data_IF_465185198442
#
_entry.id   IF_465185198442
#
_cell.length_a   1.000
_cell.length_b   1.000
_cell.length_c   1.000
_cell.angle_alpha   90.00
_cell.angle_beta   90.00
_cell.angle_gamma   90.00
#
_symmetry.space_group_name_H-M   'P 1'
#
loop_
_entity.id
_entity.type
_entity.pdbx_description
1 polymer ?
#
# COMPACT_ATOMS: atom_id res chain seq x y z
N UNK A 1 0.34 -11.70 18.33
CA UNK A 1 -0.45 -10.11 18.31
C UNK A 1 -0.06 -8.94 19.53
N UNK A 2 0.97 -8.16 18.40
CA UNK A 2 1.73 -7.28 19.77
C UNK A 2 0.53 -6.44 19.91
N UNK A 3 0.22 -6.33 21.47
CA UNK A 3 -1.12 -5.46 22.32
C UNK A 3 0.10 -3.98 21.97
N UNK A 4 1.08 -3.98 21.29
CA UNK A 4 1.69 -2.40 21.14
C UNK A 4 1.33 -1.73 19.67
N UNK A 5 0.37 -2.59 19.16
CA UNK A 5 0.32 -1.95 17.85
C UNK A 5 -1.28 -1.01 17.90
N UNK A 6 -1.69 -1.75 18.80
CA UNK A 6 -3.11 -0.96 19.61
C UNK A 6 -3.40 0.76 19.62
N UNK A 7 -4.58 1.07 19.08
CA UNK A 7 -4.64 2.60 19.41
C UNK A 7 -4.64 2.51 21.40
N UNK A 8 -4.52 3.87 21.97
CA UNK A 8 -4.07 3.44 23.50
C UNK A 8 -5.65 2.82 24.03
N UNK A 9 -6.76 3.58 23.78
CA UNK A 9 -8.19 2.75 24.40
C UNK A 9 -8.13 0.88 23.75
N UNK A 10 -7.42 0.74 22.61
CA UNK A 10 -7.72 -0.85 22.36
C UNK A 10 -6.94 -1.95 23.08
N UNK A 11 -5.57 -1.28 23.34
CA UNK A 11 -4.10 -1.46 24.49
C UNK A 11 -4.86 -1.80 25.41
N UNK A 12 -5.76 -0.23 26.18
CA UNK A 12 -6.31 -0.79 28.03
C UNK A 12 -7.37 -1.24 27.50
N UNK A 13 -8.08 -1.47 26.91
CA UNK A 13 -9.46 -2.65 26.95
C UNK A 13 -8.72 -4.37 26.74
N UNK A 14 -7.55 -4.02 26.34
CA UNK A 14 -6.66 -5.67 26.28
C UNK A 14 -6.31 -5.92 27.65
N UNK A 15 -5.57 -4.77 28.15
CA UNK A 15 -4.62 -4.97 29.30
C UNK A 15 -6.24 -5.11 30.56
N UNK A 16 -6.92 -4.58 30.72
CA UNK A 16 -8.45 -4.40 31.40
C UNK A 16 -9.36 -5.62 31.18
N UNK A 17 -9.27 -6.81 30.29
CA UNK A 17 -10.21 -7.60 29.97
C UNK A 17 -9.20 -9.16 30.05
N UNK A 18 -8.12 -9.54 30.24
CA UNK A 18 -6.73 -10.54 30.15
C UNK A 18 -8.19 -11.16 29.51
N UNK A 19 -8.73 -11.66 30.58
CA UNK A 19 -9.89 -12.65 30.62
C UNK A 19 -10.81 -13.28 29.63
N UNK A 20 -10.87 -12.10 28.78
CA UNK A 20 -11.47 -11.98 27.60
C UNK A 20 -11.38 -12.35 26.16
N UNK A 21 -9.63 -12.37 26.16
CA UNK A 21 -8.81 -12.08 24.66
C UNK A 21 -9.75 -12.32 23.76
N UNK A 22 -10.43 -13.72 23.83
CA UNK A 22 -11.52 -14.39 22.41
C UNK A 22 -12.56 -13.39 22.07
N UNK A 23 -13.02 -12.28 22.79
CA UNK A 23 -14.37 -11.36 22.58
C UNK A 23 -13.14 -9.93 22.07
N UNK A 24 -12.43 -9.71 22.91
CA UNK A 24 -11.91 -8.13 22.17
C UNK A 24 -11.36 -8.69 21.19
N UNK A 25 -10.38 -9.49 21.03
CA UNK A 25 -9.78 -9.99 20.01
C UNK A 25 -10.55 -9.83 18.54
N UNK A 26 -11.70 -10.65 19.05
CA UNK A 26 -12.52 -10.76 17.42
C UNK A 26 -13.25 -9.68 17.23
N UNK A 27 -13.74 -8.82 18.54
CA UNK A 27 -13.76 -7.03 18.02
C UNK A 27 -13.37 -6.79 17.21
N UNK A 28 -12.14 -6.37 17.79
CA UNK A 28 -10.90 -5.53 16.81
C UNK A 28 -11.09 -5.98 15.38
N UNK A 29 -10.57 -7.40 15.21
CA UNK A 29 -10.63 -8.41 13.96
C UNK A 29 -11.62 -7.49 12.93
N UNK A 30 -12.70 -7.72 13.69
CA UNK A 30 -14.31 -7.61 12.67
C UNK A 30 -14.28 -5.92 12.58
N UNK A 31 -13.40 -5.03 13.30
CA UNK A 31 -13.32 -3.37 13.32
C UNK A 31 -12.41 -3.30 11.89
N UNK A 32 -11.15 -3.64 12.26
CA UNK A 32 -9.92 -3.23 11.45
C UNK A 32 -10.14 -4.73 9.99
N UNK A 33 -11.17 -5.01 10.15
CA UNK A 33 -11.83 -5.87 8.38
C UNK A 33 -12.17 -5.27 7.75
N UNK A 34 -11.73 -4.28 6.41
CA UNK A 34 -11.90 -3.70 5.61
C UNK A 34 -12.70 -4.37 4.46
N UNK A 35 -12.88 -5.46 4.38
CA UNK A 35 -13.34 -6.00 3.27
C UNK A 35 -13.54 -7.45 3.36
N UNK A 36 -14.67 -8.34 3.09
CA UNK A 36 -14.65 -9.90 2.82
C UNK A 36 -13.32 -10.55 1.68
N UNK A 37 -13.44 -9.98 0.68
CA UNK A 37 -12.49 -10.46 -0.24
C UNK A 37 -11.23 -10.35 0.08
N UNK A 38 -10.13 -11.16 -0.34
CA UNK A 38 -8.93 -10.44 -0.66
C UNK A 38 -8.56 -10.61 -1.52
N UNK A 39 -7.70 -9.97 -1.80
CA UNK A 39 -6.87 -8.86 -2.96
C UNK A 39 -7.38 -9.90 -4.83
N UNK A 40 -6.94 -10.95 -4.68
CA UNK A 40 -7.24 -11.70 -5.68
C UNK A 40 -8.54 -11.58 -6.03
N UNK A 41 -9.39 -11.69 -4.92
CA UNK A 41 -10.97 -11.93 -4.88
C UNK A 41 -11.52 -10.73 -5.64
N UNK A 42 -10.71 -9.67 -4.86
CA UNK A 42 -11.33 -8.35 -5.34
C UNK A 42 -11.19 -8.01 -6.73
N UNK A 43 -10.00 -8.27 -7.45
CA UNK A 43 -9.86 -8.09 -8.39
C UNK A 43 -10.32 -9.01 -9.97
N UNK A 44 -10.84 -10.23 -9.82
CA UNK A 44 -11.49 -11.00 -9.91
C UNK A 44 -13.35 -10.55 -9.91
N UNK A 45 -13.95 -9.83 -9.09
CA UNK A 45 -14.71 -9.48 -8.87
C UNK A 45 -14.99 -7.99 -10.10
N UNK A 46 -13.51 -7.44 -10.58
CA UNK A 46 -13.59 -6.44 -10.88
C UNK A 46 -13.22 -5.46 -10.44
N UNK A 47 -12.42 -5.13 -9.18
CA UNK A 47 -11.99 -3.62 -8.68
C UNK A 47 -10.62 -3.81 -9.18
N UNK A 48 -10.42 -2.31 -9.80
CA UNK A 48 -9.10 -1.99 -10.54
C UNK A 48 -8.70 -0.82 -9.97
N UNK A 49 -8.80 -0.38 -8.58
CA UNK A 49 -8.28 0.67 -8.12
C UNK A 49 -8.36 0.03 -6.28
N UNK A 50 -6.71 0.09 -5.99
CA UNK A 50 -6.39 0.15 -4.83
C UNK A 50 -5.85 0.33 -3.65
N UNK A 51 -6.55 1.13 -2.61
CA UNK A 51 -5.79 1.66 -1.53
C UNK A 51 -5.25 0.62 -0.72
N UNK A 52 -3.67 0.58 -0.93
CA UNK A 52 -2.90 -0.56 -0.05
C UNK A 52 -2.32 0.48 0.68
N UNK A 53 -2.08 -0.05 2.26
CA UNK A 53 -1.81 0.91 3.72
C UNK A 53 -1.13 0.65 3.90
N UNK A 54 0.03 1.04 4.25
CA UNK A 54 1.83 -0.18 4.38
C UNK A 54 2.43 0.64 6.06
N UNK A 55 3.02 -0.55 6.68
CA UNK A 55 3.73 0.11 7.90
C UNK A 55 5.22 -0.64 7.86
N UNK A 56 6.50 -0.30 8.29
CA UNK A 56 7.00 -1.17 8.52
C UNK A 56 7.46 -0.98 9.96
N UNK A 57 7.63 -2.40 10.67
CA UNK A 57 7.39 -2.79 11.86
C UNK A 57 9.04 -3.21 12.22
N UNK A 58 10.01 -3.46 11.09
CA UNK A 58 11.31 -3.78 11.89
C UNK A 58 12.17 -2.97 13.11
N UNK A 59 12.45 -3.73 13.81
CA UNK A 59 13.04 -3.78 14.88
C UNK A 59 14.35 -2.85 14.37
N UNK A 60 14.16 -1.58 15.46
CA UNK A 60 15.61 -0.87 14.81
C UNK A 60 17.06 -1.47 14.57
N UNK A 61 17.17 -2.74 15.31
CA UNK A 61 18.33 -3.51 15.86
C UNK A 61 18.63 -4.37 14.56
N UNK A 62 17.13 -4.07 13.40
CA UNK A 62 17.41 -5.28 12.12
C UNK A 62 18.21 -4.48 10.93
N UNK A 63 18.81 -5.48 10.10
CA UNK A 63 19.57 -4.50 8.62
C UNK A 63 18.10 -4.39 8.26
N UNK A 64 18.96 -3.55 7.56
CA UNK A 64 18.43 -2.46 6.32
C UNK A 64 18.39 -3.82 5.19
N UNK A 65 17.21 -3.87 4.49
CA UNK A 65 16.88 -4.98 3.87
C UNK A 65 15.55 -6.08 3.90
N UNK A 66 15.82 -6.31 4.96
CA UNK A 66 14.14 -6.86 5.32
C UNK A 66 12.98 -6.75 4.66
N UNK A 67 12.12 -7.71 4.51
CA UNK A 67 10.71 -7.16 4.44
C UNK A 67 10.02 -7.56 5.10
N UNK A 68 9.72 -6.62 6.40
CA UNK A 68 8.92 -6.32 7.39
C UNK A 68 8.05 -4.97 7.00
N UNK A 69 7.50 -5.17 5.68
CA UNK A 69 6.31 -3.97 5.58
C UNK A 69 5.13 -5.04 5.48
N UNK A 70 4.06 -4.28 6.69
CA UNK A 70 2.69 -5.17 6.49
C UNK A 70 1.61 -3.94 6.50
N UNK A 71 0.71 -4.81 6.17
CA UNK A 71 -0.53 -3.64 5.56
C UNK A 71 -1.22 -3.32 7.12
N UNK A 72 -1.83 -2.32 7.37
CA UNK A 72 -2.64 -1.79 8.14
C UNK A 72 -3.20 -0.96 8.18
N UNK A 73 -4.05 -1.53 8.87
CA UNK A 73 -6.25 -0.27 9.01
C UNK A 73 -6.13 -1.27 10.49
N UNK A 74 -5.96 0.56 11.70
CA UNK A 74 -6.38 0.32 13.01
C UNK A 74 -5.34 -0.72 13.67
N UNK A 75 -5.09 -1.77 13.23
CA UNK A 75 -3.99 -2.99 13.25
C UNK A 75 -3.29 -3.54 12.47
N UNK A 76 -2.18 -3.72 12.50
CA UNK A 76 -1.11 -4.29 11.67
C UNK A 76 -1.61 -5.61 11.50
N UNK A 77 -1.51 -5.93 10.22
CA UNK A 77 -1.68 -7.49 9.05
C UNK A 77 -0.63 -8.59 9.76
N UNK A 78 -1.08 -10.09 9.75
CA UNK A 78 -0.34 -10.90 9.62
C UNK A 78 0.41 -10.84 8.22
N UNK A 79 -0.25 -10.48 7.48
CA UNK A 79 0.50 -10.90 5.76
C UNK A 79 1.64 -9.50 5.43
N UNK A 80 2.40 -9.74 4.97
CA UNK A 80 3.35 -9.03 4.46
C UNK A 80 3.14 -8.07 2.96
N UNK A 81 3.28 -6.81 3.21
CA UNK A 81 2.35 -5.90 2.12
C UNK A 81 3.07 -6.24 0.68
N UNK A 82 4.23 -6.61 0.43
CA UNK A 82 4.68 -7.41 -1.03
C UNK A 82 3.82 -8.27 -1.29
N UNK A 83 3.18 -9.34 -0.53
CA UNK A 83 2.27 -10.29 -1.06
C UNK A 83 1.09 -9.64 -1.80
N UNK A 84 0.55 -8.61 -1.54
CA UNK A 84 -0.68 -8.26 -2.51
C UNK A 84 0.14 -7.47 -3.73
N UNK A 85 1.01 -7.12 -3.79
CA UNK A 85 1.60 -6.23 -4.93
C UNK A 85 2.08 -7.49 -5.92
N UNK A 86 2.74 -8.65 -5.45
CA UNK A 86 2.63 -10.03 -6.53
C UNK A 86 1.84 -10.68 -6.85
N UNK A 87 0.68 -10.37 -5.86
CA UNK A 87 -0.94 -10.37 -6.56
C UNK A 87 -1.51 -9.81 -7.48
N UNK A 88 -1.29 -8.87 -7.76
CA UNK A 88 -2.05 -7.79 -8.77
C UNK A 88 -0.65 -7.73 -9.63
N UNK A 89 0.61 -8.10 -9.75
CA UNK A 89 1.70 -8.59 -10.86
C UNK A 89 1.11 -9.66 -11.33
N UNK A 90 0.58 -10.66 -10.60
CA UNK A 90 0.11 -11.83 -11.05
C UNK A 90 -1.22 -11.95 -11.78
N UNK A 91 -2.10 -11.47 -11.30
CA UNK A 91 -2.99 -10.79 -12.05
C UNK A 91 -3.18 -10.38 -13.23
N UNK A 92 -2.22 -9.16 -13.32
CA UNK A 92 -2.21 -8.50 -14.81
C UNK A 92 -0.97 -9.48 -15.39
N UNK A 93 -0.28 -10.49 -15.46
CA UNK A 93 0.25 -11.49 -16.27
C UNK A 93 -0.92 -12.04 -16.76
N UNK A 94 -1.64 -12.83 -15.88
CA UNK A 94 -2.80 -13.77 -16.28
C UNK A 94 -4.38 -12.98 -17.03
N UNK A 95 -4.23 -11.83 -16.87
CA UNK A 95 -5.30 -10.90 -17.44
C UNK A 95 -4.46 -9.54 -18.03
N UNK A 96 -4.31 -10.29 -19.76
CA UNK A 96 -2.94 -9.34 -20.62
C UNK A 96 -3.90 -7.68 -20.87
N UNK A 97 -5.27 -7.78 -21.02
CA UNK A 97 -6.18 -6.46 -21.29
C UNK A 97 -6.65 -5.56 -19.76
N UNK A 98 -6.05 -5.93 -18.70
CA UNK A 98 -6.44 -5.14 -17.45
C UNK A 98 -5.41 -4.34 -16.72
N UNK A 99 -5.89 -3.70 -16.39
CA UNK A 99 -4.91 -2.13 -15.76
C UNK A 99 -5.51 -2.24 -14.39
N UNK A 100 -4.65 -1.68 -13.21
CA UNK A 100 -4.70 -1.76 -11.90
C UNK A 100 -4.17 -0.61 -11.21
N UNK A 101 -4.78 0.17 -10.93
CA UNK A 101 -4.32 1.47 -10.08
C UNK A 101 -4.26 0.92 -8.84
N UNK A 102 -3.28 1.19 -8.05
CA UNK A 102 -2.69 1.14 -6.92
C UNK A 102 -2.04 2.33 -5.95
N UNK A 103 -2.85 2.93 -4.80
CA UNK A 103 -2.67 3.64 -3.67
C UNK A 103 -1.82 3.67 -2.72
N UNK A 104 -0.39 3.69 -2.82
CA UNK A 104 0.15 3.11 -1.51
C UNK A 104 0.91 4.78 -0.44
N UNK A 105 0.03 4.47 0.53
CA UNK A 105 -0.19 5.37 1.67
C UNK A 105 0.09 4.59 3.07
N UNK A 106 0.46 5.60 3.99
CA UNK A 106 1.05 5.40 5.36
C UNK A 106 2.35 4.81 5.78
N UNK A 107 3.22 4.86 5.07
CA UNK A 107 4.57 4.48 5.14
C UNK A 107 5.16 4.86 6.58
N UNK A 108 4.16 4.24 7.66
CA UNK A 108 4.89 4.78 9.05
C UNK A 108 3.87 5.60 9.03
N UNK A 109 2.68 5.75 10.17
CA UNK A 109 1.79 6.72 10.76
C UNK A 109 2.20 7.30 12.03
N UNK A 110 2.96 8.46 12.37
CA UNK A 110 2.92 9.12 13.08
C UNK A 110 1.65 9.97 14.07
N UNK A 111 0.35 9.92 12.85
CA UNK A 111 -0.66 10.03 14.05
C UNK A 111 -1.45 9.14 14.04
N UNK A 112 -1.57 7.14 13.45
CA UNK A 112 -2.27 7.17 13.39
C UNK A 112 -2.17 5.82 15.55
N UNK A 113 -1.38 6.05 15.96
CA UNK A 113 -0.70 5.07 16.81
C UNK A 113 -0.20 6.43 18.49
N UNK A 114 -0.20 7.37 18.01
CA UNK A 114 1.23 8.34 19.06
C UNK A 114 2.32 8.16 18.57
N UNK A 115 3.29 9.44 18.75
CA UNK A 115 4.48 9.88 18.15
C UNK A 115 5.60 8.34 18.56
N UNK A 116 5.47 7.65 19.31
CA UNK A 116 6.62 6.45 19.92
C UNK A 116 6.24 5.30 18.72
N UNK A 117 5.32 4.91 18.69
CA UNK A 117 4.77 3.63 18.48
C UNK A 117 5.27 2.94 16.80
N UNK A 118 5.48 3.84 16.04
CA UNK A 118 5.69 3.35 14.84
C UNK A 118 6.92 4.53 13.97
N UNK A 119 8.16 4.28 14.65
CA UNK A 119 9.32 5.16 13.91
C UNK A 119 9.70 4.79 12.39
N UNK A 120 9.19 6.08 11.48
CA UNK A 120 8.76 5.84 10.23
C UNK A 120 10.53 5.47 9.61
N UNK A 121 9.98 4.11 8.07
CA UNK A 121 10.76 3.58 7.47
C UNK A 121 11.86 4.85 7.19
N UNK A 122 13.25 4.80 7.39
CA UNK A 122 14.02 5.20 6.19
C UNK A 122 14.04 5.27 5.31
N UNK A 123 14.30 6.80 4.47
CA UNK A 123 14.15 6.81 3.01
C UNK A 123 15.16 5.23 2.54
N UNK A 124 16.09 4.99 2.65
CA UNK A 124 16.83 3.63 2.47
C UNK A 124 15.97 2.38 2.45
N UNK A 125 14.94 2.39 3.16
CA UNK A 125 14.21 1.03 3.84
C UNK A 125 13.11 1.55 2.46
N UNK A 126 12.54 2.66 2.70
CA UNK A 126 11.10 2.85 1.63
C UNK A 126 11.49 2.36 0.12
N UNK A 127 13.09 3.06 -0.47
CA UNK A 127 13.40 2.92 -1.75
C UNK A 127 14.09 0.96 -1.99
N UNK A 128 14.20 0.78 -0.92
CA UNK A 128 14.48 -0.99 -1.40
C UNK A 128 13.08 -1.70 -1.26
N UNK A 129 11.87 -1.37 -0.51
CA UNK A 129 10.65 -1.75 -0.93
C UNK A 129 10.12 -1.83 -2.11
N UNK A 130 10.37 0.08 -2.56
CA UNK A 130 9.79 0.05 -4.14
C UNK A 130 10.82 -0.81 -5.16
N UNK A 131 12.41 -1.03 -4.64
CA UNK A 131 12.88 -1.80 -5.59
C UNK A 131 12.36 -3.20 -5.74
N UNK A 132 11.59 -3.70 -4.52
CA UNK A 132 11.09 -5.16 -4.66
C UNK A 132 9.33 -5.08 -5.52
N UNK A 133 8.83 -3.84 -5.03
CA UNK A 133 7.82 -3.92 -5.84
C UNK A 133 7.85 -4.30 -7.29
N UNK A 134 9.07 -2.87 -8.12
CA UNK A 134 9.33 -3.25 -9.22
C UNK A 134 9.70 -4.53 -9.68
N UNK A 135 10.21 -5.12 -8.90
CA UNK A 135 10.71 -6.41 -8.84
C UNK A 135 9.68 -7.64 -9.57
N UNK A 136 8.60 -7.36 -8.32
CA UNK A 136 7.56 -8.27 -8.27
C UNK A 136 6.90 -8.30 -9.49
N UNK A 137 6.84 -6.57 -9.92
CA UNK A 137 5.89 -6.90 -11.33
C UNK A 137 7.16 -7.05 -12.83
N UNK A 138 7.93 -6.73 -12.49
CA UNK A 138 9.22 -7.08 -13.63
C UNK A 138 9.28 -8.81 -13.85
N UNK A 139 9.55 -9.62 -12.88
CA UNK A 139 9.46 -10.74 -12.78
C UNK A 139 8.15 -11.73 -13.63
N UNK A 140 7.31 -10.87 -13.63
CA UNK A 140 6.01 -11.61 -14.57
C UNK A 140 5.80 -10.83 -15.84
N UNK A 141 6.61 -9.73 -16.33
CA UNK A 141 6.75 -8.97 -17.26
C UNK A 141 5.96 -8.32 -17.73
N UNK A 142 5.46 -7.36 -16.30
CA UNK A 142 4.46 -6.25 -16.29
C UNK A 142 4.49 -5.18 -16.30
N UNK A 143 4.82 -3.95 -17.08
CA UNK A 143 5.08 -2.68 -16.73
C UNK A 143 4.46 -1.78 -15.83
N UNK A 144 4.92 -0.95 -15.47
CA UNK A 144 4.60 0.74 -14.84
C UNK A 144 4.02 1.35 -15.94
N UNK A 145 3.29 2.26 -15.65
CA UNK A 145 2.88 3.41 -16.37
C UNK A 145 3.72 4.31 -16.19
N UNK A 146 4.40 5.07 -16.86
CA UNK A 146 5.47 6.34 -16.27
C UNK A 146 4.80 7.61 -16.15
N UNK A 147 5.51 7.80 -15.24
CA UNK A 147 4.78 9.15 -14.82
C UNK A 147 5.91 10.77 -15.16
N UNK A 148 6.80 10.72 -15.91
CA UNK A 148 7.76 11.19 -16.62
C UNK A 148 7.18 11.69 -18.28
N UNK A 149 7.09 13.40 -17.81
CA UNK A 149 6.43 14.18 -19.02
C UNK A 149 4.78 13.52 -19.18
N UNK A 150 4.16 13.43 -18.42
CA UNK A 150 2.72 12.81 -17.92
C UNK A 150 2.29 13.92 -16.89
N UNK A 151 1.00 15.03 -16.91
CA UNK A 151 0.05 15.49 -16.12
C UNK A 151 -1.25 14.42 -15.83
N UNK A 152 -1.36 14.95 -15.28
CA UNK A 152 -2.72 14.27 -15.28
C UNK A 152 -3.76 14.36 -16.03
N UNK A 153 -3.68 15.41 -16.85
CA UNK A 153 -4.65 15.63 -18.29
C UNK A 153 -4.07 14.97 -18.72
N UNK A 154 -2.61 14.54 -19.00
CA UNK A 154 -2.37 13.46 -19.96
C UNK A 154 -2.11 12.10 -19.78
N UNK A 155 -2.94 11.16 -18.68
CA UNK A 155 -3.05 9.97 -18.16
C UNK A 155 -4.67 10.08 -18.41
N UNK A 156 -5.47 11.28 -18.64
CA UNK A 156 -6.73 10.46 -19.27
C UNK A 156 -6.76 11.22 -20.62
N UNK A 157 -5.95 11.30 -21.55
CA UNK A 157 -6.13 11.08 -22.61
C UNK A 157 -5.34 10.30 -23.06
N UNK A 158 -4.74 9.55 -22.53
CA UNK A 158 -4.37 8.20 -22.76
C UNK A 158 -4.91 7.21 -22.83
N UNK A 159 -5.90 6.03 -24.04
CA UNK A 159 -6.53 5.49 -23.90
C UNK A 159 -5.94 4.34 -23.28
N UNK A 160 -6.99 3.73 -22.46
CA UNK A 160 -7.12 1.90 -22.14
C UNK A 160 -6.04 1.25 -23.13
N UNK A 161 -6.53 1.11 -24.12
CA UNK A 161 -5.68 0.53 -26.23
C UNK A 161 -4.41 0.55 -25.73
N UNK A 162 -4.17 1.48 -25.51
CA UNK A 162 -2.45 2.65 -25.36
C UNK A 162 -1.84 1.95 -24.63
N UNK A 163 -2.23 1.58 -23.42
CA UNK A 163 -1.44 1.35 -21.96
C UNK A 163 -1.55 0.21 -22.31
N UNK A 164 -2.40 -0.91 -22.33
CA UNK A 164 -2.34 -2.46 -22.84
C UNK A 164 -1.85 -3.12 -23.88
N UNK A 165 -1.41 -2.09 -25.24
CA UNK A 165 -0.84 -2.40 -26.01
C UNK A 165 0.95 -1.99 -25.88
N UNK A 166 0.55 -1.36 -25.43
CA UNK A 166 2.22 -1.03 -24.42
C UNK A 166 3.07 -1.74 -23.43
N UNK A 167 1.51 -2.88 -22.96
CA UNK A 167 1.84 -3.10 -21.49
C UNK A 167 2.31 -2.60 -20.10
N UNK A 168 2.03 -1.28 -20.21
CA UNK A 168 1.99 -0.34 -19.47
C UNK A 168 0.68 -0.13 -18.89
N UNK A 169 0.42 -1.54 -17.57
CA UNK A 169 -0.24 -1.96 -17.17
C UNK A 169 -0.99 -1.92 -15.52
N UNK A 170 -0.08 -1.13 -14.90
CA UNK A 170 0.35 -0.96 -13.38
C UNK A 170 0.78 0.40 -13.14
N UNK A 171 -0.21 1.27 -12.74
CA UNK A 171 -0.19 2.45 -11.86
C UNK A 171 0.11 2.50 -10.40
N UNK A 172 1.27 3.33 -10.21
CA UNK A 172 1.46 2.68 -8.41
C UNK A 172 1.64 4.86 -8.37
N UNK A 173 0.67 5.21 -7.20
CA UNK A 173 0.77 6.34 -6.64
C UNK A 173 1.35 6.08 -5.48
N UNK A 174 2.29 6.96 -5.00
CA UNK A 174 2.69 7.27 -3.92
C UNK A 174 2.47 8.39 -3.05
N UNK A 175 1.67 7.63 -1.73
CA UNK A 175 1.70 9.32 -0.58
C UNK A 175 3.08 9.95 -0.50
N UNK A 176 4.15 9.53 -0.27
CA UNK A 176 5.36 9.63 -0.02
C UNK A 176 6.53 9.62 -1.00
N UNK A 177 5.77 10.03 -2.19
CA UNK A 177 6.89 9.99 -3.86
C UNK A 177 8.03 10.25 -3.28
N UNK A 178 8.36 11.26 -2.80
CA UNK A 178 10.00 11.86 -3.01
C UNK A 178 10.56 10.73 -2.25
N UNK A 179 10.47 10.53 -1.09
CA UNK A 179 11.27 9.34 0.21
C UNK A 179 10.89 8.12 -0.60
N UNK A 180 10.13 8.03 -0.89
CA UNK A 180 9.44 6.41 -1.08
C UNK A 180 10.35 5.88 -2.50
N UNK A 181 10.11 6.72 -3.48
CA UNK A 181 10.69 6.18 -4.67
C UNK A 181 11.96 7.02 -5.32
N UNK A 182 12.09 7.87 -4.73
CA UNK A 182 13.76 8.83 -5.03
C UNK A 182 13.24 9.62 -6.55
N UNK A 183 11.71 9.99 -6.29
CA UNK A 183 11.41 10.32 -7.90
C UNK A 183 11.30 9.63 -8.66
N UNK A 184 11.40 8.65 -8.75
CA UNK A 184 11.26 7.63 -9.68
C UNK A 184 10.43 7.96 -11.05
N UNK A 185 10.37 7.74 -12.38
CA UNK A 185 9.59 8.19 -12.87
C UNK A 185 8.81 7.07 -13.19
N UNK A 186 8.62 5.73 -12.96
CA UNK A 186 7.87 4.43 -12.86
C UNK A 186 6.30 4.66 -11.65
N UNK A 187 6.59 5.56 -11.09
CA UNK A 187 5.65 6.02 -10.25
C UNK A 187 5.08 7.50 -10.52
N UNK A 188 3.93 7.57 -9.49
CA UNK A 188 2.80 8.68 -9.52
C UNK A 188 3.17 9.67 -7.94
N UNK A 189 3.19 10.79 -8.09
CA UNK A 189 2.75 11.25 -6.69
C UNK A 189 1.36 11.14 -6.51
N UNK A 190 1.78 10.70 -5.81
CA UNK A 190 0.38 10.53 -4.58
C UNK A 190 -0.86 11.69 -4.24
N UNK A 191 0.02 12.79 -3.79
CA UNK A 191 -0.62 14.20 -3.58
C UNK A 191 -1.55 14.71 -5.14
N UNK A 192 -0.81 13.94 -6.28
CA UNK A 192 -1.98 14.41 -6.98
C UNK A 192 -3.21 14.15 -7.10
N UNK A 193 -3.75 12.76 -6.48
CA UNK A 193 -5.26 12.16 -6.45
C UNK A 193 -5.72 12.81 -5.05
N UNK A 194 -5.26 13.48 -3.86
CA UNK A 194 -5.34 14.06 -2.86
C UNK A 194 -5.84 15.44 -3.55
N UNK A 195 -5.12 16.50 -3.72
CA UNK A 195 -5.36 17.61 -4.20
C UNK A 195 -6.13 17.85 -5.44
N UNK A 196 -6.69 16.69 -6.18
CA UNK A 196 -7.35 16.87 -7.47
C UNK A 196 -9.19 17.16 -6.79
N UNK A 197 -9.24 16.86 -5.55
CA UNK A 197 -10.65 17.04 -4.71
C UNK A 197 -10.35 18.56 -3.72
N UNK A 198 -9.31 18.99 -3.96
CA UNK A 198 -9.13 19.92 -2.99
C UNK A 198 -9.03 21.55 -3.54
N UNK A 199 -8.67 21.14 -4.84
CA UNK A 199 -8.42 22.33 -5.84
C UNK A 199 -9.65 23.50 -6.17
N UNK A 200 -10.69 22.84 -6.09
CA UNK A 200 -12.12 23.69 -6.00
C UNK A 200 -12.41 24.82 -5.26
N UNK A 201 -11.21 25.69 -4.99
CA UNK A 201 -10.96 26.77 -4.33
C UNK A 201 -10.23 27.86 -4.64
N UNK A 202 -10.65 28.39 -5.79
CA UNK A 202 -9.99 29.31 -6.23
C UNK A 202 -10.67 29.78 -7.41
#
# INVERSE_FOLDING_TARGET
DNANDLPSWAAWLLHTFHSVDGVVGNFIRANAKTQELNITQQLEAGIRFLDLRTIYTAPPTKAVGDDDWYSLHMVESNQKSLFYFQHVAEFLRDHPKEIVVMMLTRHGCEQCTGKDQYPGASNAVKQLFWKQIKQAFSSVGVGFVPSAGMNFSSVNSTSVSELVASNKRALLYAGDYVNFTNKDPLAWDGNLIYNGGAGENV
#
